data_IF_993475995033
#
_entry.id   IF_993475995033
#
_cell.length_a   1.000
_cell.length_b   1.000
_cell.length_c   1.000
_cell.angle_alpha   90.00
_cell.angle_beta   90.00
_cell.angle_gamma   90.00
#
_symmetry.space_group_name_H-M   'P 1'
#
loop_
_entity.id
_entity.type
_entity.pdbx_description
1 polymer ?
#
# COMPACT_ATOMS: atom_id res chain seq x y z
N UNK A 1 24.54 -46.15 33.50
CA UNK A 1 24.26 -44.76 32.90
C UNK A 1 22.60 -44.10 34.11
N UNK A 2 21.74 -45.25 34.01
CA UNK A 2 20.24 -45.13 34.69
C UNK A 2 20.42 -43.87 35.68
N UNK A 3 21.85 -44.55 36.66
CA UNK A 3 21.33 -43.95 38.21
C UNK A 3 21.94 -42.15 37.73
N UNK A 4 23.01 -42.48 36.95
CA UNK A 4 23.23 -41.11 36.99
C UNK A 4 22.32 -39.79 35.81
N UNK A 5 21.53 -40.38 34.82
CA UNK A 5 20.00 -39.90 34.96
C UNK A 5 18.86 -39.45 36.36
N UNK A 6 19.27 -40.03 37.09
CA UNK A 6 18.22 -40.22 37.76
C UNK A 6 19.12 -39.01 39.36
N UNK A 7 20.24 -39.18 38.77
CA UNK A 7 21.01 -38.26 40.23
C UNK A 7 21.80 -36.77 39.94
N UNK A 8 22.01 -36.86 38.47
CA UNK A 8 22.33 -35.69 37.86
C UNK A 8 21.69 -35.01 36.43
N UNK A 9 22.01 -33.95 36.11
CA UNK A 9 21.29 -33.02 35.35
C UNK A 9 21.66 -34.03 33.90
N UNK A 10 22.26 -34.95 33.58
CA UNK A 10 22.02 -35.24 32.61
C UNK A 10 20.55 -35.34 31.78
N UNK A 11 19.46 -35.79 32.90
CA UNK A 11 18.30 -35.71 32.21
C UNK A 11 17.35 -34.39 33.09
N UNK A 12 17.00 -33.94 32.38
CA UNK A 12 15.85 -32.77 32.77
C UNK A 12 14.68 -32.50 32.38
N UNK A 13 13.67 -32.60 33.46
CA UNK A 13 11.89 -32.11 33.26
C UNK A 13 11.87 -30.38 32.93
N UNK A 14 11.29 -30.28 31.99
CA UNK A 14 10.44 -28.95 31.83
C UNK A 14 8.83 -29.20 31.65
N UNK A 15 8.45 -28.01 32.38
CA UNK A 15 6.84 -27.78 32.42
C UNK A 15 6.53 -26.94 31.75
N UNK A 16 6.02 -27.33 30.72
CA UNK A 16 5.03 -26.83 29.77
C UNK A 16 3.94 -26.21 29.91
N UNK A 17 3.56 -24.66 29.87
CA UNK A 17 2.64 -24.22 29.94
C UNK A 17 1.71 -22.89 28.80
N UNK A 18 1.22 -23.29 27.72
CA UNK A 18 1.21 -22.45 26.48
C UNK A 18 -0.41 -21.24 26.83
N UNK A 19 -0.02 -20.30 27.79
CA UNK A 19 -0.69 -19.59 28.25
C UNK A 19 -0.63 -18.11 27.75
N UNK A 20 -1.25 -18.10 26.86
CA UNK A 20 -1.24 -16.42 25.95
C UNK A 20 -2.43 -15.53 25.97
N UNK A 21 -2.20 -14.35 25.43
CA UNK A 21 -3.52 -13.15 25.06
C UNK A 21 -3.73 -13.70 23.75
N UNK A 22 -5.19 -14.03 23.62
CA UNK A 22 -5.90 -14.50 21.88
C UNK A 22 -5.92 -12.81 21.37
N UNK A 23 -6.22 -13.22 20.09
CA UNK A 23 -7.26 -12.36 19.68
C UNK A 23 -8.00 -11.41 20.02
N UNK A 24 -8.86 -12.01 20.41
CA UNK A 24 -9.86 -11.94 21.73
C UNK A 24 -9.41 -10.14 22.97
N UNK A 25 -8.16 -10.66 22.90
CA UNK A 25 -7.33 -10.03 24.04
C UNK A 25 -7.63 -10.42 25.40
N UNK A 26 -8.27 -11.64 25.42
CA UNK A 26 -7.99 -12.55 26.53
C UNK A 26 -6.76 -13.45 26.97
N UNK A 27 -6.58 -13.72 28.12
CA UNK A 27 -5.44 -14.37 28.58
C UNK A 27 -6.60 -15.76 28.47
N UNK A 28 -6.23 -16.88 27.81
CA UNK A 28 -6.24 -18.40 27.64
C UNK A 28 -4.81 -19.48 27.43
N UNK A 29 -4.90 -20.66 27.76
CA UNK A 29 -3.81 -21.92 27.80
C UNK A 29 -4.98 -22.18 26.48
N UNK A 30 -4.05 -22.30 25.50
CA UNK A 30 -4.20 -22.96 23.83
C UNK A 30 -3.24 -23.93 24.19
N UNK A 31 -4.46 -25.38 23.24
CA UNK A 31 -3.07 -25.93 22.54
C UNK A 31 -2.61 -26.12 21.35
N UNK A 32 -1.87 -26.91 20.67
CA UNK A 32 -0.84 -26.71 19.69
C UNK A 32 -1.97 -26.41 18.00
N UNK A 33 -3.27 -26.98 18.38
CA UNK A 33 -3.86 -26.42 16.71
C UNK A 33 -4.40 -24.68 17.03
N UNK A 34 -5.17 -24.94 18.60
CA UNK A 34 -5.67 -23.65 18.52
C UNK A 34 -4.60 -22.01 18.21
N UNK A 35 -3.54 -22.71 18.74
CA UNK A 35 -2.73 -21.80 18.49
C UNK A 35 -2.24 -21.26 17.26
N UNK A 36 -2.25 -22.46 16.37
CA UNK A 36 -1.18 -22.10 14.87
C UNK A 36 -2.47 -22.02 14.14
N UNK A 37 -3.90 -22.05 14.12
CA UNK A 37 -5.47 -21.43 13.71
C UNK A 37 -5.49 -19.94 13.70
N UNK A 38 -5.03 -20.05 15.00
CA UNK A 38 -5.03 -18.31 15.31
C UNK A 38 -4.14 -17.44 14.68
N UNK A 39 -3.13 -18.16 15.42
CA UNK A 39 -2.11 -17.52 14.13
C UNK A 39 -1.94 -17.27 12.62
N UNK A 40 -2.50 -18.14 12.06
CA UNK A 40 -2.79 -18.50 10.75
C UNK A 40 -4.08 -17.32 10.24
N UNK A 41 -4.85 -17.23 11.32
CA UNK A 41 -6.15 -16.24 11.02
C UNK A 41 -5.39 -14.29 11.28
N UNK A 42 -4.64 -14.42 12.27
CA UNK A 42 -3.56 -13.26 12.68
C UNK A 42 -2.79 -12.94 11.15
N UNK A 43 -2.09 -13.65 10.50
CA UNK A 43 -1.24 -13.36 9.41
C UNK A 43 -1.67 -12.78 8.42
N UNK A 44 -3.28 -13.71 8.48
CA UNK A 44 -3.77 -13.61 6.76
C UNK A 44 -4.20 -11.73 7.24
N UNK A 45 -4.72 -11.35 8.13
CA UNK A 45 -5.37 -10.51 8.37
C UNK A 45 -3.70 -9.17 8.32
N UNK A 46 -3.10 -9.67 8.91
CA UNK A 46 -1.87 -8.90 8.62
C UNK A 46 -0.95 -8.79 7.31
N UNK A 47 -1.26 -9.86 6.75
CA UNK A 47 -0.93 -9.72 5.21
C UNK A 47 -2.44 -8.97 4.18
N UNK A 48 -3.17 -9.13 4.75
CA UNK A 48 -4.26 -8.04 4.09
C UNK A 48 -4.08 -6.66 4.34
N UNK A 49 -3.94 -6.33 5.26
CA UNK A 49 -3.62 -5.27 5.79
C UNK A 49 -2.51 -4.31 5.36
N UNK A 50 -1.27 -4.99 5.21
CA UNK A 50 -0.19 -4.94 4.48
C UNK A 50 -0.21 -4.98 2.32
N UNK A 51 -1.31 -5.46 2.19
CA UNK A 51 -1.60 -5.30 0.41
C UNK A 51 -2.33 -4.09 0.43
N UNK A 52 -3.20 -3.80 1.27
CA UNK A 52 -4.38 -3.01 1.47
C UNK A 52 -3.25 -1.13 1.29
N UNK A 53 -2.42 -1.57 2.35
CA UNK A 53 -1.56 -0.40 2.56
C UNK A 53 -1.03 -0.14 1.14
N UNK A 54 0.16 -1.26 0.59
CA UNK A 54 0.17 -0.81 -0.76
C UNK A 54 -0.44 -0.81 -2.12
N UNK A 55 -1.64 -0.96 -2.01
CA UNK A 55 -2.89 -0.80 -2.76
C UNK A 55 -3.24 0.98 -3.07
N UNK A 56 -3.38 1.46 -1.80
CA UNK A 56 -3.74 2.72 -1.53
C UNK A 56 -2.41 3.59 -2.23
N UNK A 57 -1.40 3.20 -1.75
CA UNK A 57 -0.30 4.45 -2.48
C UNK A 57 -0.30 4.12 -4.00
N UNK A 58 -0.40 2.73 -4.10
CA UNK A 58 -0.53 2.90 -5.86
C UNK A 58 -1.65 3.41 -6.50
N UNK A 59 -2.36 3.18 -6.16
CA UNK A 59 -4.05 3.99 -6.46
C UNK A 59 -3.74 5.36 -6.44
N UNK A 60 -3.24 6.31 -4.98
CA UNK A 60 -2.77 7.00 -5.47
C UNK A 60 -1.97 7.64 -5.95
N UNK A 61 -0.87 7.21 -6.58
CA UNK A 61 0.10 7.44 -7.71
C UNK A 61 -0.27 7.71 -8.80
N UNK A 62 -0.91 6.31 -9.31
CA UNK A 62 -1.82 6.23 -10.54
C UNK A 62 -2.66 7.57 -10.54
N UNK A 63 -3.42 7.97 -9.32
CA UNK A 63 -4.63 9.29 -9.55
C UNK A 63 -3.57 10.76 -10.14
N UNK A 64 -2.55 10.40 -9.07
CA UNK A 64 -1.82 12.15 -9.67
C UNK A 64 -1.07 11.71 -11.04
N UNK A 65 -0.56 10.82 -11.54
CA UNK A 65 -0.12 10.36 -12.50
C UNK A 65 -1.19 10.75 -13.93
N UNK A 66 -2.91 9.89 -13.87
CA UNK A 66 -3.55 10.74 -14.28
C UNK A 66 -3.45 12.00 -15.04
N UNK A 67 -3.93 12.77 -13.54
CA UNK A 67 -3.78 14.31 -13.95
C UNK A 67 -2.42 14.81 -14.59
N UNK A 68 -1.15 14.44 -14.10
CA UNK A 68 -0.18 14.35 -14.75
C UNK A 68 -0.29 14.57 -16.83
N UNK A 69 -1.04 13.64 -16.80
CA UNK A 69 -0.94 12.94 -18.64
C UNK A 69 -2.09 14.31 -19.29
N UNK A 70 -3.14 14.49 -18.45
CA UNK A 70 -4.11 15.42 -18.61
C UNK A 70 -3.54 16.67 -19.18
N UNK A 71 -1.96 16.93 -18.14
CA UNK A 71 -1.59 18.31 -18.25
C UNK A 71 -0.85 18.53 -19.53
N UNK A 72 -0.19 17.15 -19.54
CA UNK A 72 1.26 16.95 -20.96
C UNK A 72 0.39 17.28 -21.77
N UNK A 73 -1.40 16.65 -21.80
CA UNK A 73 -1.93 16.33 -23.78
C UNK A 73 -2.13 18.36 -24.01
N UNK A 74 -2.43 18.81 -22.82
CA UNK A 74 -3.47 20.06 -22.95
C UNK A 74 -2.18 21.21 -22.51
N UNK A 75 -0.89 21.21 -22.58
CA UNK A 75 0.12 22.39 -21.81
C UNK A 75 0.11 23.69 -22.16
N UNK A 76 -0.35 23.94 -23.24
CA UNK A 76 -0.81 25.46 -23.74
C UNK A 76 -1.55 25.60 -22.86
N UNK A 77 -3.00 25.36 -22.89
CA UNK A 77 -4.09 25.47 -21.84
C UNK A 77 -3.98 25.80 -20.11
N UNK A 78 -3.02 24.62 -20.29
CA UNK A 78 -2.79 24.79 -18.61
C UNK A 78 -1.87 25.94 -18.34
N UNK A 79 -1.01 26.36 -19.26
CA UNK A 79 -0.11 27.64 -19.20
C UNK A 79 -0.97 28.65 -18.90
N UNK A 80 -2.06 28.62 -20.44
CA UNK A 80 -2.63 30.00 -20.29
C UNK A 80 -3.38 30.24 -18.98
N UNK A 81 -4.35 29.48 -18.46
CA UNK A 81 -4.88 29.61 -17.38
C UNK A 81 -3.77 29.69 -16.72
N UNK A 82 -2.82 29.14 -15.94
CA UNK A 82 -2.07 29.49 -14.76
C UNK A 82 -1.13 31.03 -14.98
N UNK A 83 -1.35 31.33 -16.41
CA UNK A 83 -0.61 32.86 -16.37
C UNK A 83 -2.09 33.75 -16.52
N UNK A 84 -3.13 33.69 -16.44
CA UNK A 84 -4.00 35.04 -16.97
C UNK A 84 -5.44 34.42 -15.56
N UNK A 85 -5.39 33.53 -14.59
CA UNK A 85 -6.32 33.60 -13.55
C UNK A 85 -5.29 33.82 -12.75
N UNK A 86 -5.99 34.34 -11.43
CA UNK A 86 -5.89 34.47 -10.42
C UNK A 86 -5.27 33.71 -9.50
N UNK A 87 -6.47 32.75 -9.36
CA UNK A 87 -6.44 31.32 -8.62
C UNK A 87 -6.62 30.20 -9.75
N UNK A 88 -5.46 29.95 -10.17
CA UNK A 88 -5.76 29.13 -11.37
C UNK A 88 -6.20 27.14 -10.75
N UNK A 89 -5.91 27.43 -9.74
CA UNK A 89 -6.46 25.88 -9.06
C UNK A 89 -7.91 25.47 -9.25
N UNK A 90 -8.65 26.21 -8.61
CA UNK A 90 -10.16 25.93 -8.88
C UNK A 90 -10.35 26.07 -10.65
N UNK A 91 -9.61 27.17 -11.46
CA UNK A 91 -10.15 26.99 -12.89
C UNK A 91 -9.57 25.78 -13.62
N UNK A 92 -8.74 25.30 -13.19
CA UNK A 92 -7.95 23.51 -13.53
C UNK A 92 -8.49 22.83 -13.65
N UNK A 93 -9.47 22.79 -12.40
CA UNK A 93 -10.18 21.51 -11.78
C UNK A 93 -11.47 21.86 -12.37
N UNK A 94 -12.02 22.92 -12.82
CA UNK A 94 -13.33 23.11 -13.80
C UNK A 94 -13.20 22.42 -14.98
N UNK A 95 -12.00 23.13 -15.33
CA UNK A 95 -11.70 22.50 -17.30
C UNK A 95 -11.55 21.26 -17.39
N UNK A 96 -10.97 20.41 -16.59
CA UNK A 96 -10.21 19.05 -16.97
C UNK A 96 -10.71 18.34 -15.85
N UNK A 97 -11.98 18.56 -15.18
CA UNK A 97 -12.32 17.77 -14.16
C UNK A 97 -11.46 17.09 -13.31
N UNK A 98 -10.23 17.72 -13.04
CA UNK A 98 -9.18 17.07 -12.05
C UNK A 98 -9.79 17.68 -10.61
N UNK A 99 -9.47 16.54 -9.72
CA UNK A 99 -9.54 16.83 -7.94
C UNK A 99 -8.21 17.69 -7.52
N UNK A 100 -8.76 17.72 -6.60
CA UNK A 100 -7.97 19.15 -5.90
C UNK A 100 -6.08 18.76 -6.10
N UNK A 101 -6.13 17.07 -5.38
CA UNK A 101 -4.75 17.14 -5.16
C UNK A 101 -3.77 16.73 -6.64
N UNK A 102 -5.15 16.57 -8.13
CA UNK A 102 -4.27 16.24 -9.03
C UNK A 102 -3.53 17.59 -9.40
N UNK A 103 -4.72 19.11 -9.27
CA UNK A 103 -4.54 20.29 -9.85
C UNK A 103 -2.84 20.90 -9.04
N UNK A 104 -3.04 20.05 -7.55
CA UNK A 104 -1.54 21.07 -7.20
C UNK A 104 -0.49 20.14 -7.56
N UNK A 105 -0.58 18.98 -7.92
CA UNK A 105 0.74 17.84 -8.73
C UNK A 105 0.83 18.86 -9.89
N UNK A 106 0.09 19.06 -10.84
CA UNK A 106 0.17 20.18 -11.99
C UNK A 106 0.89 21.31 -11.42
N UNK A 107 0.75 22.40 -10.89
CA UNK A 107 0.75 23.38 -10.21
C UNK A 107 2.79 23.49 -9.76
N UNK A 108 2.91 22.31 -8.40
CA UNK A 108 4.14 21.59 -8.84
C UNK A 108 5.12 21.66 -9.57
N UNK A 109 4.51 20.88 -10.73
CA UNK A 109 5.42 20.76 -11.53
C UNK A 109 6.33 21.91 -12.34
N UNK A 110 7.83 21.47 -12.35
CA UNK A 110 8.99 22.18 -12.80
C UNK A 110 9.07 21.78 -14.36
N UNK A 111 9.11 23.18 -15.02
CA UNK A 111 9.52 23.39 -16.63
C UNK A 111 10.55 22.50 -17.30
N UNK A 112 11.17 21.61 -16.50
CA UNK A 112 12.11 20.90 -17.08
C UNK A 112 11.22 19.60 -17.34
N UNK A 113 10.30 19.26 -16.52
CA UNK A 113 9.59 17.95 -16.67
C UNK A 113 8.05 17.99 -17.63
N UNK A 114 8.30 18.98 -18.23
CA UNK A 114 7.75 19.29 -19.82
C UNK A 114 8.49 18.50 -20.72
N UNK A 115 9.41 18.06 -20.94
CA UNK A 115 10.04 17.28 -21.91
C UNK A 115 9.61 16.29 -22.39
N UNK A 116 9.49 15.40 -23.74
CA UNK A 116 8.88 14.83 -23.89
C UNK A 116 9.29 13.25 -23.32
N UNK A 117 10.86 13.09 -22.95
CA UNK A 117 11.76 12.06 -22.28
C UNK A 117 10.38 11.47 -20.97
N UNK A 118 10.23 12.59 -20.62
CA UNK A 118 9.53 12.76 -19.43
C UNK A 118 8.03 12.33 -19.38
N UNK A 119 7.11 12.84 -20.35
CA UNK A 119 5.86 12.04 -20.09
C UNK A 119 6.14 10.18 -20.66
N UNK A 120 7.10 9.93 -21.72
CA UNK A 120 7.61 8.64 -21.75
C UNK A 120 7.50 7.94 -20.27
N UNK A 121 8.22 8.61 -19.51
CA UNK A 121 8.51 7.80 -18.02
C UNK A 121 7.51 7.77 -17.03
N UNK A 122 6.44 8.58 -17.05
CA UNK A 122 5.13 8.78 -16.80
C UNK A 122 4.77 7.95 -17.11
N UNK A 123 4.34 7.70 -18.54
CA UNK A 123 3.56 6.41 -19.28
C UNK A 123 3.82 4.69 -18.63
N UNK A 124 5.52 4.96 -18.68
CA UNK A 124 6.08 3.76 -18.00
C UNK A 124 5.98 3.53 -16.57
N UNK A 125 5.78 4.01 -15.58
CA UNK A 125 5.49 4.40 -14.11
C UNK A 125 3.85 4.12 -14.28
N UNK A 126 3.33 4.12 -15.07
CA UNK A 126 1.45 4.29 -14.80
C UNK A 126 1.49 2.47 -15.12
N UNK A 127 2.11 2.24 -16.47
CA UNK A 127 2.27 0.73 -16.95
C UNK A 127 2.40 -0.18 -15.82
N UNK A 128 3.13 0.04 -14.93
CA UNK A 128 4.06 -0.54 -14.05
C UNK A 128 2.77 -0.60 -13.12
N UNK A 129 2.46 0.29 -12.29
CA UNK A 129 1.92 0.57 -11.04
C UNK A 129 0.19 0.01 -11.57
N UNK A 130 -0.57 0.12 -13.10
CA UNK A 130 -1.72 -0.61 -12.98
C UNK A 130 -1.27 -2.24 -13.41
N UNK A 131 -0.36 -2.77 -13.50
CA UNK A 131 0.05 -4.03 -12.91
C UNK A 131 -0.04 -4.13 -12.02
N UNK A 132 1.02 -3.55 -11.03
CA UNK A 132 0.93 -3.93 -9.70
C UNK A 132 -0.83 -3.83 -9.26
N UNK A 133 -1.31 -2.80 -9.42
CA UNK A 133 -2.64 -2.57 -8.79
C UNK A 133 -3.65 -3.88 -9.09
N UNK A 134 -3.52 -4.10 -10.29
CA UNK A 134 -4.20 -5.61 -11.09
C UNK A 134 -3.73 -6.66 -10.31
N UNK A 135 -2.35 -7.20 -9.87
CA UNK A 135 -1.86 -8.11 -9.46
C UNK A 135 -2.46 -7.97 -7.60
N UNK A 136 -2.76 -6.98 -7.04
CA UNK A 136 -2.88 -6.37 -5.65
C UNK A 136 -4.37 -6.78 -5.40
N UNK A 137 -5.35 -6.24 -6.48
CA UNK A 137 -6.54 -6.06 -6.27
C UNK A 137 -7.01 -8.12 -6.64
N UNK A 138 -5.85 -8.76 -7.28
CA UNK A 138 -6.26 -9.76 -7.54
C UNK A 138 -6.56 -10.67 -6.73
N UNK A 139 -5.19 -10.64 -5.46
CA UNK A 139 -4.79 -11.36 -4.60
C UNK A 139 -6.05 -10.99 -3.33
N UNK A 140 -6.46 -10.15 -3.58
CA UNK A 140 -7.06 -9.35 -2.09
C UNK A 140 -8.70 -9.70 -2.61
N UNK A 141 -8.80 -9.70 -3.85
CA UNK A 141 -10.23 -10.21 -4.19
C UNK A 141 -10.67 -12.10 -4.08
N UNK A 142 -9.23 -13.01 -4.01
CA UNK A 142 -9.54 -14.17 -4.53
C UNK A 142 -10.43 -14.86 -2.89
N UNK A 143 -11.04 -14.49 -2.05
CA UNK A 143 -11.44 -14.55 -1.04
C UNK A 143 -12.61 -13.80 -0.88
N UNK A 144 -13.68 -13.78 -1.07
CA UNK A 144 -15.15 -13.27 -0.60
C UNK A 144 -15.77 -15.18 -0.51
#
# INVERSE_FOLDING_TARGET
>A
MNHLFATTDLEKSYRINLNMIGLDGRPAVKNLLEILSEWLVFRRDTVRRRLNYRLEKVLKRLHILEGLLVAFLNIDEVIEIIRNEDEPKPALMSRFGLTETQAEAILELKLRHLAKLEEMKIRGEQSELEKERDQLQGILGFRA
#
